data_IF_014723792195
#
_entry.id   IF_014723792195
#
_cell.length_a   1.000
_cell.length_b   1.000
_cell.length_c   1.000
_cell.angle_alpha   90.00
_cell.angle_beta   90.00
_cell.angle_gamma   90.00
#
_symmetry.space_group_name_H-M   'P 1'
#
loop_
_entity.id
_entity.type
_entity.pdbx_description
1 polymer ?
#
# COMPACT_ATOMS: atom_id res chain seq x y z
N UNK A 1 -21.57 27.43 -15.24
CA UNK A 1 -20.62 26.84 -15.20
C UNK A 1 -19.91 25.42 -15.02
N UNK A 2 -19.34 25.03 -16.46
CA UNK A 2 -18.64 23.26 -16.56
C UNK A 2 -18.10 23.44 -15.58
N UNK A 3 -17.95 22.32 -14.84
CA UNK A 3 -17.31 21.67 -13.51
C UNK A 3 -15.78 21.22 -14.57
N UNK A 4 -14.52 21.65 -14.47
CA UNK A 4 -13.72 21.23 -14.73
C UNK A 4 -13.04 19.90 -13.71
N UNK A 5 -13.71 18.75 -14.40
CA UNK A 5 -13.18 17.38 -14.41
C UNK A 5 -11.92 16.46 -13.70
N UNK A 6 -11.22 17.04 -12.66
CA UNK A 6 -10.49 16.98 -11.96
C UNK A 6 -9.97 15.50 -11.72
N UNK A 7 -8.63 15.27 -12.74
CA UNK A 7 -8.32 13.91 -13.52
C UNK A 7 -7.61 13.06 -12.08
N UNK A 8 -7.42 12.26 -11.70
CA UNK A 8 -7.65 11.42 -10.31
C UNK A 8 -6.06 11.32 -10.28
N UNK A 9 -5.61 11.31 -9.31
CA UNK A 9 -4.11 11.84 -8.83
C UNK A 9 -3.30 10.37 -8.76
N UNK A 10 -2.34 10.29 -9.22
CA UNK A 10 -1.70 8.74 -9.01
C UNK A 10 -0.53 9.43 -8.37
N UNK A 11 -0.03 8.14 -7.56
CA UNK A 11 1.33 8.31 -6.99
C UNK A 11 2.11 6.75 -7.38
N UNK A 12 3.01 6.50 -7.72
CA UNK A 12 4.42 5.76 -7.74
C UNK A 12 4.72 5.20 -6.61
N UNK A 13 4.68 4.11 -6.40
CA UNK A 13 5.57 3.76 -4.47
C UNK A 13 6.47 2.52 -4.98
N UNK A 14 7.99 3.48 -4.84
CA UNK A 14 8.94 2.84 -4.74
C UNK A 14 10.14 2.62 -3.74
N UNK A 15 10.67 1.44 -3.39
CA UNK A 15 11.49 1.40 -2.36
C UNK A 15 12.41 2.66 -2.58
N UNK A 16 12.91 3.66 -1.74
CA UNK A 16 14.12 4.18 -1.75
C UNK A 16 15.30 3.64 -2.00
N UNK A 17 15.46 2.58 -1.43
CA UNK A 17 16.83 1.82 -1.31
C UNK A 17 16.19 0.46 -1.77
N UNK A 18 17.06 -0.03 -2.74
CA UNK A 18 16.76 -1.64 -3.96
C UNK A 18 16.75 -2.99 -2.41
N UNK A 19 17.78 -2.28 -2.02
CA UNK A 19 17.89 -3.33 -0.18
C UNK A 19 16.85 -3.12 0.82
N UNK A 20 16.53 -1.97 1.00
CA UNK A 20 15.98 -1.21 1.94
C UNK A 20 14.34 -1.34 2.33
N UNK A 21 13.11 -2.20 1.91
CA UNK A 21 12.08 -2.16 1.63
C UNK A 21 11.54 -1.79 2.87
N UNK A 22 11.92 -1.17 3.89
CA UNK A 22 11.49 -0.46 5.13
C UNK A 22 11.49 1.44 4.67
N UNK A 23 11.96 1.68 3.69
CA UNK A 23 11.72 3.28 3.52
C UNK A 23 10.75 2.76 1.41
N UNK A 24 10.05 3.76 1.93
CA UNK A 24 9.33 3.62 0.52
C UNK A 24 9.02 5.48 0.10
N UNK A 25 9.39 5.61 -1.23
CA UNK A 25 9.09 6.73 -1.50
C UNK A 25 7.56 7.07 -2.41
N UNK A 26 7.40 8.09 -2.27
CA UNK A 26 5.77 8.36 -2.83
C UNK A 26 5.77 9.26 -3.51
N UNK A 27 6.31 8.74 -5.12
CA UNK A 27 5.89 10.36 -6.19
C UNK A 27 5.01 10.47 -6.96
N UNK A 28 4.50 11.25 -7.27
CA UNK A 28 3.60 11.78 -7.98
C UNK A 28 3.63 11.36 -9.38
N UNK A 29 2.79 11.00 -10.17
CA UNK A 29 3.36 10.04 -11.56
C UNK A 29 3.73 10.85 -12.49
N UNK A 30 3.23 11.94 -12.64
CA UNK A 30 3.48 12.80 -14.08
C UNK A 30 4.37 13.90 -13.55
N UNK A 31 4.85 14.69 -12.15
CA UNK A 31 5.93 14.83 -11.96
C UNK A 31 7.11 14.18 -11.84
N UNK A 32 7.01 13.02 -11.07
CA UNK A 32 8.54 12.20 -10.59
C UNK A 32 8.73 12.73 -9.61
N UNK A 33 8.67 13.92 -9.04
CA UNK A 33 8.91 14.16 -7.58
C UNK A 33 8.38 13.34 -6.44
N UNK A 34 8.82 13.36 -5.73
CA UNK A 34 8.73 12.72 -3.96
C UNK A 34 7.91 13.78 -3.09
N UNK A 35 6.65 13.11 -3.07
CA UNK A 35 6.09 14.24 -2.16
C UNK A 35 5.60 13.32 -0.65
N UNK A 36 6.18 12.36 -0.64
CA UNK A 36 5.91 11.67 0.89
C UNK A 36 6.79 10.37 0.72
N UNK A 37 7.71 10.14 1.85
CA UNK A 37 8.82 9.25 2.24
C UNK A 37 7.66 8.30 3.57
N UNK A 38 7.51 6.92 3.42
CA UNK A 38 7.18 5.96 4.00
C UNK A 38 8.44 5.32 5.17
N UNK A 39 8.39 5.73 6.81
CA UNK A 39 9.21 5.43 7.19
C UNK A 39 9.01 3.81 8.12
N UNK A 40 9.10 2.55 7.94
CA UNK A 40 9.29 1.81 9.19
C UNK A 40 10.03 1.66 10.18
N UNK A 41 9.80 1.96 11.50
CA UNK A 41 10.92 2.18 12.15
C UNK A 41 11.29 0.89 13.01
N UNK A 42 12.56 0.84 13.50
CA UNK A 42 13.07 -0.69 14.47
C UNK A 42 12.51 -0.44 16.04
N UNK A 43 11.71 -0.57 16.41
CA UNK A 43 11.39 -0.83 17.54
C UNK A 43 11.44 -2.29 18.35
N UNK A 44 11.84 -2.86 19.21
CA UNK A 44 11.83 -3.67 20.20
C UNK A 44 10.37 -4.04 20.48
N UNK A 45 10.01 -5.25 20.39
CA UNK A 45 8.60 -5.90 20.51
C UNK A 45 7.26 -4.91 20.19
N UNK A 46 7.80 -3.79 19.22
CA UNK A 46 6.65 -2.51 18.49
C UNK A 46 6.85 -2.33 17.25
N UNK A 47 5.75 -2.72 16.48
CA UNK A 47 5.60 -2.29 15.18
C UNK A 47 5.37 -0.62 15.41
N UNK A 48 5.99 0.01 14.23
CA UNK A 48 6.41 1.24 14.37
C UNK A 48 5.98 1.95 12.71
N UNK A 49 5.03 2.91 12.17
CA UNK A 49 5.31 3.19 10.26
C UNK A 49 4.88 4.99 11.27
N UNK A 50 5.90 5.75 10.21
CA UNK A 50 5.77 6.92 9.88
C UNK A 50 5.76 7.72 8.08
N UNK A 51 4.38 8.17 8.00
CA UNK A 51 4.79 9.01 6.73
C UNK A 51 5.08 10.18 6.71
N UNK A 52 6.14 10.75 5.96
CA UNK A 52 6.76 12.14 6.56
C UNK A 52 7.01 12.66 5.45
N UNK A 53 7.05 14.47 5.39
CA UNK A 53 7.39 15.04 4.20
C UNK A 53 9.34 14.49 3.87
N UNK A 54 9.49 14.15 2.50
CA UNK A 54 11.16 13.87 2.43
C UNK A 54 12.23 15.10 2.57
N UNK A 55 12.03 16.43 2.55
CA UNK A 55 12.99 17.50 2.78
C UNK A 55 12.94 17.66 4.04
N UNK A 56 11.57 18.19 4.72
CA UNK A 56 11.71 18.55 6.12
C UNK A 56 11.55 17.37 7.25
N UNK A 57 11.28 16.37 7.05
CA UNK A 57 11.00 15.32 7.70
C UNK A 57 9.86 15.36 8.90
N UNK A 58 8.92 16.24 8.10
CA UNK A 58 7.47 16.67 8.95
C UNK A 58 7.22 15.18 9.00
N UNK A 59 6.32 14.66 10.14
CA UNK A 59 5.34 13.60 10.10
C UNK A 59 4.02 14.16 10.21
N UNK A 60 3.61 13.26 8.92
CA UNK A 60 2.02 13.55 8.63
C UNK A 60 1.54 13.10 9.39
N UNK A 61 1.51 11.50 9.84
CA UNK A 61 0.98 10.66 10.01
C UNK A 61 2.38 9.55 10.88
N UNK A 62 1.59 9.04 12.23
CA UNK A 62 2.65 7.85 12.84
C UNK A 62 1.13 6.67 13.00
N UNK A 63 1.92 5.70 12.96
CA UNK A 63 1.38 4.28 13.51
C UNK A 63 2.05 3.21 14.76
N UNK A 64 1.31 3.26 16.09
CA UNK A 64 2.08 2.35 16.39
C UNK A 64 1.28 1.10 17.17
N UNK A 65 1.42 -0.30 16.67
CA UNK A 65 1.11 -1.70 17.80
C UNK A 65 1.81 -2.63 18.14
N UNK A 66 1.27 -3.71 18.65
CA UNK A 66 2.24 -4.47 19.33
C UNK A 66 2.91 -5.16 18.02
N UNK A 67 2.23 -5.51 16.70
CA UNK A 67 3.14 -6.06 15.20
C UNK A 67 2.10 -5.47 14.06
N UNK A 68 2.87 -5.86 12.62
CA UNK A 68 2.15 -5.24 11.74
C UNK A 68 0.97 -5.98 11.59
N UNK A 69 1.19 -7.37 12.29
CA UNK A 69 -0.21 -8.16 11.89
C UNK A 69 -1.36 -7.85 13.15
N UNK A 70 -1.57 -6.95 13.68
CA UNK A 70 -2.39 -6.48 14.64
C UNK A 70 -3.53 -6.23 14.24
N UNK A 71 -4.70 -6.81 14.14
CA UNK A 71 -6.01 -6.53 13.96
C UNK A 71 -6.94 -5.26 14.15
N UNK A 72 -6.25 -4.58 14.95
CA UNK A 72 -6.67 -3.45 15.72
C UNK A 72 -5.48 -2.70 15.68
N UNK A 73 -5.77 -1.05 14.72
CA UNK A 73 -4.28 -0.46 14.79
C UNK A 73 -4.92 1.03 14.92
N UNK A 74 -3.93 1.60 15.80
CA UNK A 74 -4.71 3.32 15.47
C UNK A 74 -3.64 4.29 15.30
N UNK A 75 -4.04 5.23 14.16
CA UNK A 75 -2.92 6.03 13.52
C UNK A 75 -3.26 7.72 13.93
N UNK A 76 -2.07 8.21 14.39
CA UNK A 76 -2.38 9.54 14.76
C UNK A 76 -2.19 10.05 13.16
N UNK A 77 -2.90 11.24 13.22
CA UNK A 77 -2.79 12.25 11.99
C UNK A 77 -2.42 13.44 12.34
N UNK A 78 -1.35 13.98 11.93
CA UNK A 78 -0.69 15.68 12.53
C UNK A 78 -0.87 16.36 11.63
N UNK A 79 -1.22 17.75 12.32
CA UNK A 79 -2.12 19.08 11.13
C UNK A 79 -3.03 18.69 10.21
N UNK A 80 -4.40 18.71 10.65
CA UNK A 80 -5.10 18.86 11.94
C UNK A 80 -4.63 17.26 12.75
N UNK A 81 -4.42 17.29 14.02
CA UNK A 81 -4.10 16.35 15.13
C UNK A 81 -5.54 15.17 14.75
N UNK A 82 -5.68 14.14 14.65
CA UNK A 82 -6.72 13.31 14.14
C UNK A 82 -6.42 11.87 14.74
N UNK A 83 -7.28 10.91 15.67
CA UNK A 83 -6.79 9.66 15.82
C UNK A 83 -7.78 9.11 14.84
N UNK A 84 -7.50 7.79 14.16
CA UNK A 84 -8.04 7.47 12.87
C UNK A 84 -7.66 5.55 13.67
N UNK A 85 -8.86 4.54 14.25
CA UNK A 85 -8.87 3.34 15.00
C UNK A 85 -8.90 2.62 13.03
N UNK A 86 -8.54 1.73 13.06
CA UNK A 86 -8.17 1.14 11.80
C UNK A 86 -8.63 -0.64 11.89
N UNK A 87 -9.70 -1.39 11.72
CA UNK A 87 -9.92 -2.58 12.20
C UNK A 87 -10.08 -3.61 11.12
N UNK A 88 -9.38 -5.00 11.11
CA UNK A 88 -9.67 -5.74 10.57
C UNK A 88 -11.25 -6.26 10.71
N UNK A 89 -12.10 -6.94 10.07
CA UNK A 89 -13.41 -6.78 10.32
C UNK A 89 -13.56 -8.66 9.38
N UNK A 90 -12.67 -9.25 8.72
CA UNK A 90 -13.25 -10.35 8.03
C UNK A 90 -12.35 -11.48 8.85
N UNK A 91 -13.06 -12.67 8.73
CA UNK A 91 -12.80 -13.52 9.38
C UNK A 91 -11.78 -14.47 8.15
N UNK A 92 -12.62 -14.59 7.32
CA UNK A 92 -12.01 -14.96 5.82
C UNK A 92 -12.17 -14.05 5.13
N UNK A 93 -10.85 -13.67 4.56
CA UNK A 93 -10.45 -12.34 3.16
C UNK A 93 -10.29 -11.37 3.74
N UNK A 94 -9.93 -10.36 2.86
CA UNK A 94 -9.31 -9.06 3.29
C UNK A 94 -10.05 -8.02 3.24
N UNK A 95 -10.54 -7.43 4.38
CA UNK A 95 -11.60 -5.94 4.48
C UNK A 95 -11.41 -5.85 5.44
N UNK A 96 -10.78 -4.56 5.93
CA UNK A 96 -10.44 -3.65 7.16
C UNK A 96 -11.36 -2.34 6.72
N UNK A 97 -11.64 -1.60 8.02
CA UNK A 97 -12.67 -0.62 7.89
C UNK A 97 -12.38 0.23 8.98
N UNK A 98 -12.52 1.65 9.15
CA UNK A 98 -11.97 2.99 10.11
C UNK A 98 -13.64 3.91 9.49
N UNK A 99 -13.48 5.14 10.22
CA UNK A 99 -14.16 6.05 10.20
C UNK A 99 -13.30 7.48 10.17
N UNK A 100 -13.66 8.05 9.34
CA UNK A 100 -13.31 9.34 9.26
C UNK A 100 -14.41 10.48 9.00
N UNK A 101 -14.05 11.40 9.72
CA UNK A 101 -15.15 12.89 9.77
C UNK A 101 -16.82 12.43 9.93
N UNK A 102 -16.99 11.39 10.27
CA UNK A 102 -18.87 10.82 10.37
C UNK A 102 -19.13 10.14 8.98
N UNK A 103 -17.67 9.48 8.39
CA UNK A 103 -18.09 8.59 7.33
C UNK A 103 -17.42 7.34 7.37
N UNK A 104 -17.64 6.22 7.32
CA UNK A 104 -17.13 4.87 7.49
C UNK A 104 -16.60 4.65 5.94
N UNK A 105 -15.14 4.26 5.77
CA UNK A 105 -14.89 3.75 5.03
C UNK A 105 -14.18 2.36 4.66
N UNK A 106 -13.86 1.46 4.38
CA UNK A 106 -13.36 -0.36 4.18
C UNK A 106 -11.96 -0.10 2.81
N UNK A 107 -11.50 -0.95 3.10
CA UNK A 107 -10.05 -1.40 2.36
C UNK A 107 -10.69 -2.96 1.84
N UNK A 108 -10.52 -3.20 0.45
CA UNK A 108 -11.10 -4.10 0.00
C UNK A 108 -11.01 -4.83 -1.26
N UNK A 109 -10.27 -6.31 -1.24
CA UNK A 109 -9.81 -6.67 -3.04
C UNK A 109 -11.00 -6.54 -3.93
N UNK A 110 -10.28 -5.28 -4.90
CA UNK A 110 -11.13 -5.43 -6.35
C UNK A 110 -11.84 -6.49 -6.43
N UNK A 111 -11.18 -7.84 -6.48
CA UNK A 111 -11.96 -9.07 -6.48
C UNK A 111 -11.20 -10.30 -5.53
N UNK A 112 -11.83 -11.10 -5.33
CA UNK A 112 -11.47 -12.27 -4.23
C UNK A 112 -9.93 -13.03 -4.96
N UNK A 113 -9.38 -13.05 -6.34
CA UNK A 113 -8.35 -13.34 -6.83
C UNK A 113 -7.35 -11.99 -7.32
N UNK A 114 -8.09 -11.32 -7.43
CA UNK A 114 -7.32 -9.78 -7.25
C UNK A 114 -6.29 -9.27 -6.39
N UNK A 115 -4.50 -9.28 -6.16
CA UNK A 115 -3.85 -8.52 -5.52
C UNK A 115 -4.59 -6.71 -5.58
N UNK A 116 -5.07 -6.48 -6.15
CA UNK A 116 -5.23 -4.79 -6.32
C UNK A 116 -6.35 -4.86 -5.00
N UNK A 117 -6.08 -3.27 -4.68
CA UNK A 117 -6.77 -3.41 -3.45
C UNK A 117 -7.72 -1.73 -3.65
N UNK A 118 -8.79 -1.94 -3.11
CA UNK A 118 -10.09 -0.75 -3.56
C UNK A 118 -10.58 -0.13 -1.75
N UNK A 119 -9.94 1.37 -1.40
CA UNK A 119 -10.92 1.91 -0.82
C UNK A 119 -12.08 2.28 -0.93
N UNK A 120 -12.79 2.38 -0.41
CA UNK A 120 -14.43 2.49 -0.47
C UNK A 120 -15.46 3.29 0.35
N UNK A 121 -15.76 4.59 0.17
CA UNK A 121 -16.99 4.86 1.14
C UNK A 121 -18.19 4.17 1.12
N UNK A 122 -18.25 3.43 2.13
CA UNK A 122 -19.86 2.69 2.76
C UNK A 122 -20.71 3.86 2.92
N UNK A 123 -22.19 3.87 2.32
CA UNK A 123 -23.17 4.43 2.31
C UNK A 123 -24.22 3.72 2.46
N UNK A 124 -25.49 4.15 2.61
CA UNK A 124 -26.34 3.23 3.02
C UNK A 124 -27.24 2.38 1.63
N UNK A 125 -27.12 2.60 1.10
CA UNK A 125 -27.47 2.14 -0.88
C UNK A 125 -26.10 1.98 -1.57
N UNK A 126 -25.26 2.02 -1.40
CA UNK A 126 -23.97 2.15 -2.16
C UNK A 126 -22.72 2.15 -1.50
N UNK A 127 -21.77 1.72 -2.80
CA UNK A 127 -20.59 1.65 -2.13
C UNK A 127 -19.62 2.58 -3.29
N UNK A 128 -18.96 3.40 -2.83
CA UNK A 128 -18.05 4.38 -3.75
C UNK A 128 -16.35 4.23 -3.53
N UNK A 129 -15.95 3.76 -4.36
CA UNK A 129 -14.07 3.73 -4.46
C UNK A 129 -13.39 5.58 -4.70
N UNK A 130 -12.91 5.30 -3.29
CA UNK A 130 -12.10 6.68 -3.52
C UNK A 130 -10.58 6.47 -3.73
N UNK A 131 -10.04 5.46 -3.61
CA UNK A 131 -8.59 5.19 -4.07
C UNK A 131 -8.47 3.84 -4.33
N UNK A 132 -7.25 3.43 -4.96
CA UNK A 132 -6.98 2.36 -5.64
C UNK A 132 -5.37 2.06 -5.85
N UNK A 133 -5.56 0.68 -5.22
CA UNK A 133 -3.85 -0.01 -5.71
C UNK A 133 -3.96 -1.00 -6.63
N UNK A 134 -2.85 -0.51 -7.57
CA UNK A 134 -2.84 -1.65 -8.04
C UNK A 134 -1.37 -1.99 -7.90
N UNK A 135 -0.94 -3.11 -7.34
CA UNK A 135 -0.07 -3.85 -7.31
C UNK A 135 1.00 -4.45 -8.79
N UNK A 136 2.31 -3.87 -8.49
CA UNK A 136 2.96 -4.41 -9.69
C UNK A 136 2.87 -5.65 -10.28
N UNK A 137 2.72 -5.73 -11.44
CA UNK A 137 2.64 -6.94 -12.08
C UNK A 137 4.23 -7.97 -12.47
N UNK A 138 4.32 -8.94 -11.95
CA UNK A 138 5.42 -9.80 -12.70
C UNK A 138 6.98 -9.41 -12.22
N UNK A 139 8.11 -8.69 -11.14
CA UNK A 139 9.30 -8.35 -11.58
C UNK A 139 9.79 -8.42 -10.44
N UNK A 140 11.17 -8.76 -9.67
CA UNK A 140 12.09 -7.97 -9.20
C UNK A 140 12.65 -6.74 -9.47
N UNK A 141 12.43 -6.00 -8.40
CA UNK A 141 12.83 -4.72 -8.29
C UNK A 141 12.04 -3.88 -7.22
N UNK A 142 12.74 -2.51 -7.10
CA UNK A 142 12.32 -1.68 -5.37
C UNK A 142 10.17 -1.13 -6.12
N UNK A 143 9.95 -1.11 -7.23
CA UNK A 143 8.36 -1.37 -7.27
C UNK A 143 7.60 -1.35 -6.58
N UNK A 144 6.95 -1.08 -5.94
CA UNK A 144 5.64 -1.57 -5.59
C UNK A 144 4.54 -1.88 -6.32
N UNK A 145 3.77 -0.39 -6.92
CA UNK A 145 2.48 -0.12 -7.67
C UNK A 145 2.07 0.54 -7.82
N UNK A 146 1.05 1.38 -8.13
CA UNK A 146 0.30 2.65 -8.30
C UNK A 146 -0.70 2.47 -7.12
N UNK A 147 -0.53 3.82 -6.17
CA UNK A 147 -1.94 3.87 -5.32
C UNK A 147 -2.34 5.20 -6.79
N UNK A 148 -4.01 5.40 -6.64
CA UNK A 148 -4.73 6.26 -7.21
C UNK A 148 -5.80 6.94 -6.33
N UNK A 149 -5.64 8.03 -6.31
CA UNK A 149 -6.86 9.09 -5.43
C UNK A 149 -7.92 9.39 -6.57
N UNK A 150 -9.10 9.22 -6.31
CA UNK A 150 -10.18 9.92 -7.39
C UNK A 150 -10.86 10.32 -6.92
N UNK A 151 -10.24 11.65 -6.51
CA UNK A 151 -10.68 13.28 -6.55
C UNK A 151 -12.27 13.55 -6.59
N UNK A 152 -12.38 13.29 -7.67
CA UNK A 152 -13.96 13.16 -8.52
C UNK A 152 -14.54 12.56 -7.54
N UNK A 153 -14.44 11.55 -7.26
CA UNK A 153 -15.37 10.58 -6.38
C UNK A 153 -15.76 11.40 -4.75
N UNK A 154 -14.14 11.90 -4.51
CA UNK A 154 -14.01 12.59 -2.74
C UNK A 154 -14.56 13.76 -2.85
N UNK A 155 -15.18 14.71 -4.03
CA UNK A 155 -15.55 15.89 -4.47
C UNK A 155 -17.16 15.35 -4.33
N UNK A 156 -17.74 14.38 -4.93
CA UNK A 156 -18.89 13.64 -4.91
C UNK A 156 -19.58 13.44 -3.72
N UNK A 157 -18.71 12.94 -3.21
CA UNK A 157 -18.85 12.67 -1.51
C UNK A 157 -19.31 13.46 -0.56
N UNK A 158 -18.75 14.86 -0.93
CA UNK A 158 -18.50 15.97 0.39
C UNK A 158 -17.21 15.56 1.24
N UNK A 159 -16.40 14.56 1.19
CA UNK A 159 -15.46 14.24 1.71
C UNK A 159 -14.65 15.75 2.69
N UNK A 160 -14.81 15.97 4.29
CA UNK A 160 -13.99 16.71 4.57
C UNK A 160 -12.86 16.53 4.77
N UNK A 161 -11.96 17.23 4.43
CA UNK A 161 -10.20 17.43 4.22
C UNK A 161 -10.43 15.61 4.12
N UNK A 162 -10.04 16.03 2.68
CA UNK A 162 -9.88 15.03 1.12
C UNK A 162 -7.75 14.23 1.61
N UNK A 163 -6.95 15.52 1.81
CA UNK A 163 -5.50 15.57 2.04
C UNK A 163 -5.70 15.01 3.61
N UNK A 164 -6.01 14.76 4.40
CA UNK A 164 -5.84 14.15 5.51
C UNK A 164 -6.49 12.71 5.26
N UNK A 165 -7.46 12.88 4.51
CA UNK A 165 -8.03 11.27 4.43
C UNK A 165 -6.91 10.70 3.62
N UNK A 166 -6.14 11.30 2.17
CA UNK A 166 -5.07 10.67 1.58
C UNK A 166 -4.38 9.94 2.27
N UNK A 167 -3.82 10.60 3.17
CA UNK A 167 -2.44 10.38 4.22
C UNK A 167 -3.03 9.31 5.02
N UNK A 168 -4.14 9.28 5.58
CA UNK A 168 -4.52 8.01 6.21
C UNK A 168 -4.82 6.69 5.64
N UNK A 169 -5.46 6.79 4.28
CA UNK A 169 -5.08 5.75 3.27
C UNK A 169 -4.11 5.15 3.07
N UNK A 170 -3.20 6.08 2.18
CA UNK A 170 -1.74 6.05 2.21
C UNK A 170 -1.42 4.92 3.31
N UNK A 171 -1.07 5.47 4.87
CA UNK A 171 -0.57 4.91 5.81
C UNK A 171 -1.30 3.50 6.11
N UNK A 172 -2.48 3.36 6.18
CA UNK A 172 -3.21 2.19 5.95
C UNK A 172 -2.63 1.34 4.96
N UNK A 173 -2.40 1.23 3.91
CA UNK A 173 -1.89 0.77 2.81
C UNK A 173 -0.57 0.21 2.99
N UNK A 174 0.63 1.02 3.63
CA UNK A 174 1.55 0.64 3.96
C UNK A 174 1.34 -0.37 4.96
N UNK A 175 0.48 -0.38 5.88
CA UNK A 175 0.51 -1.36 7.01
C UNK A 175 0.30 -2.79 6.19
N UNK A 176 -0.21 -3.07 5.02
CA UNK A 176 -0.75 -4.26 4.55
C UNK A 176 0.83 -4.73 3.67
N UNK A 177 1.23 -3.48 3.11
CA UNK A 177 2.89 -3.99 2.85
C UNK A 177 3.69 -4.71 3.68
N UNK A 178 4.11 -3.83 4.62
CA UNK A 178 4.64 -4.18 6.20
C UNK A 178 4.02 -5.14 6.63
N UNK A 179 2.97 -6.28 6.98
CA UNK A 179 2.71 -7.19 7.02
C UNK A 179 2.93 -8.49 6.34
N UNK A 180 2.56 -8.32 4.81
CA UNK A 180 3.03 -8.66 3.88
C UNK A 180 4.58 -9.17 3.45
N UNK A 181 4.94 -8.36 3.99
CA UNK A 181 6.67 -8.56 4.13
C UNK A 181 7.22 -9.16 5.03
N UNK A 182 6.68 -9.06 6.61
CA UNK A 182 6.97 -10.00 7.86
C UNK A 182 6.13 -11.60 7.40
N UNK A 183 5.16 -11.47 7.07
CA UNK A 183 4.56 -13.15 6.45
C UNK A 183 5.57 -13.67 5.19
N UNK A 184 6.11 -12.81 4.68
CA UNK A 184 7.08 -13.36 3.55
C UNK A 184 8.65 -13.97 4.27
N UNK A 185 9.06 -12.94 5.09
CA UNK A 185 10.21 -13.41 6.18
C UNK A 185 10.27 -14.74 6.91
N UNK A 186 8.80 -14.75 7.59
CA UNK A 186 8.88 -15.96 8.39
C UNK A 186 8.91 -17.62 7.47
N UNK A 187 7.87 -17.44 6.05
CA UNK A 187 8.22 -18.55 5.60
C UNK A 187 9.59 -19.09 5.17
N UNK A 188 10.70 -17.66 4.63
CA UNK A 188 12.06 -18.49 4.43
C UNK A 188 12.76 -18.59 5.31
N UNK A 189 12.77 -17.70 6.91
CA UNK A 189 12.84 -18.25 8.09
C UNK A 189 12.83 -19.88 8.23
N UNK A 190 11.44 -19.98 7.90
CA UNK A 190 10.88 -21.73 8.12
C UNK A 190 11.82 -22.61 7.56
N UNK A 191 12.10 -22.33 6.47
CA UNK A 191 13.02 -23.12 5.30
C UNK A 191 14.41 -23.07 5.92
N UNK A 192 14.98 -22.19 6.55
CA UNK A 192 16.21 -21.45 7.25
C UNK A 192 16.36 -22.39 8.19
N UNK A 193 15.50 -22.55 9.17
CA UNK A 193 15.27 -23.10 10.65
C UNK A 193 16.06 -24.31 11.29
N UNK A 194 16.46 -25.19 9.80
CA UNK A 194 17.17 -26.17 9.68
C UNK A 194 19.12 -26.16 9.87
N UNK A 195 19.29 -24.98 9.67
CA UNK A 195 20.89 -23.83 9.62
C UNK A 195 21.02 -23.00 10.88
N UNK A 196 19.83 -22.30 11.07
CA UNK A 196 19.90 -20.69 11.48
C UNK A 196 19.80 -20.11 12.72
N UNK A 197 20.33 -21.10 13.89
CA UNK A 197 20.02 -20.25 15.03
C UNK A 197 20.94 -19.48 16.04
N UNK A 198 21.36 -18.89 14.96
CA UNK A 198 22.80 -17.96 15.27
C UNK A 198 22.91 -16.40 15.17
N UNK A 199 21.33 -15.99 15.02
CA UNK A 199 21.37 -14.05 14.76
C UNK A 199 21.11 -13.67 16.26
N UNK A 200 21.61 -13.13 17.17
CA UNK A 200 22.08 -12.33 18.05
C UNK A 200 23.49 -12.34 18.84
N UNK A 201 24.85 -12.53 18.02
CA UNK A 201 25.95 -12.11 18.11
C UNK A 201 26.15 -11.51 17.22
N UNK A 202 26.79 -9.81 17.95
CA UNK A 202 27.94 -8.97 17.73
C UNK A 202 28.97 -9.50 16.15
N UNK A 203 29.32 -8.31 15.10
CA UNK A 203 29.85 -8.53 14.54
C UNK A 203 31.35 -8.83 14.92
N UNK A 204 32.03 -10.16 14.63
CA UNK A 204 32.99 -10.63 14.58
C UNK A 204 33.22 -11.41 13.27
N UNK A 205 34.38 -10.87 12.38
CA UNK A 205 34.61 -11.56 11.10
C UNK A 205 35.07 -12.48 11.11
N UNK A 206 34.37 -13.61 10.82
CA UNK A 206 34.42 -14.88 10.37
C UNK A 206 35.25 -14.92 8.79
N UNK A 207 36.28 -16.10 8.88
CA UNK A 207 36.59 -16.34 8.04
C UNK A 207 35.95 -16.79 6.68
N UNK A 208 35.65 -16.18 5.47
CA UNK A 208 35.06 -17.22 4.57
C UNK A 208 35.55 -18.59 4.38
N UNK A 209 34.69 -19.61 4.75
CA UNK A 209 34.61 -20.80 4.34
C UNK A 209 34.03 -21.28 3.58
N UNK A 210 34.54 -20.94 2.05
CA UNK A 210 33.79 -21.87 0.87
C UNK A 210 32.80 -22.72 0.32
N UNK A 211 31.92 -22.40 0.58
CA UNK A 211 30.62 -23.30 0.35
C UNK A 211 31.20 -23.77 -1.10
N UNK A 212 31.17 -25.38 -1.12
CA UNK A 212 32.18 -25.97 -1.94
C UNK A 212 31.35 -25.78 -3.23
N UNK A 213 32.25 -24.90 -4.31
CA UNK A 213 31.35 -25.07 -6.17
C UNK A 213 30.78 -25.90 -6.33
N UNK A 214 31.18 -27.31 -5.94
CA UNK A 214 30.80 -28.59 -6.72
C UNK A 214 29.34 -28.90 -5.98
N UNK A 215 29.04 -28.30 -5.10
CA UNK A 215 27.37 -28.38 -4.08
C UNK A 215 26.20 -27.87 -5.08
N UNK A 216 26.65 -26.10 -5.33
CA UNK A 216 26.22 -25.65 -6.36
C UNK A 216 25.79 -26.06 -7.44
N UNK A 217 27.12 -26.58 -8.64
CA UNK A 217 27.34 -27.03 -9.76
C UNK A 217 26.13 -28.50 -9.99
N UNK A 218 26.23 -29.45 -8.67
CA UNK A 218 25.15 -30.71 -8.18
C UNK A 218 23.58 -29.99 -8.49
N UNK A 219 23.43 -28.96 -7.64
CA UNK A 219 22.04 -28.76 -7.57
C UNK A 219 21.67 -28.00 -8.96
N UNK A 220 22.08 -27.41 -9.82
CA UNK A 220 22.02 -26.62 -11.16
C UNK A 220 21.63 -27.76 -11.88
N UNK A 221 22.39 -28.32 -12.02
CA UNK A 221 22.60 -30.12 -12.81
C UNK A 221 21.45 -30.92 -12.70
N UNK A 222 20.65 -31.55 -11.37
CA UNK A 222 19.51 -31.53 -11.13
C UNK A 222 18.11 -30.64 -11.51
N UNK A 223 18.25 -29.27 -11.22
CA UNK A 223 17.29 -28.31 -11.75
C UNK A 223 16.78 -28.63 -13.06
N UNK A 224 17.85 -28.50 -13.94
CA UNK A 224 17.97 -28.63 -15.99
C UNK A 224 17.61 -30.09 -16.05
N UNK A 225 17.68 -31.16 -15.01
CA UNK A 225 17.25 -32.41 -15.82
C UNK A 225 16.02 -32.81 -15.14
N UNK A 226 15.39 -31.79 -14.47
CA UNK A 226 13.81 -32.10 -13.71
C UNK A 226 13.01 -30.68 -15.02
N UNK A 227 13.81 -29.51 -15.71
CA UNK A 227 13.57 -29.10 -16.57
C UNK A 227 13.12 -29.85 -18.17
N UNK A 228 14.11 -30.52 -18.45
CA UNK A 228 14.17 -31.65 -19.52
C UNK A 228 13.31 -32.59 -19.19
N UNK A 229 12.69 -32.82 -18.36
CA UNK A 229 11.71 -33.84 -18.22
C UNK A 229 10.54 -33.72 -18.25
N UNK A 230 10.13 -32.02 -17.95
CA UNK A 230 8.98 -31.49 -17.74
C UNK A 230 9.11 -31.15 -19.62
N UNK A 231 9.71 -30.45 -20.22
CA UNK A 231 9.62 -30.32 -21.60
C UNK A 231 9.18 -31.87 -22.00
N UNK A 232 9.77 -32.87 -22.19
CA UNK A 232 9.93 -33.89 -23.19
C UNK A 232 8.16 -34.68 -22.87
N UNK A 233 7.53 -34.49 -21.43
CA UNK A 233 6.39 -35.01 -21.24
C UNK A 233 5.30 -33.72 -21.14
N UNK A 234 5.67 -32.43 -21.68
CA UNK A 234 4.77 -31.89 -22.58
C UNK A 234 4.43 -32.04 -23.98
N UNK A 235 5.60 -32.27 -24.62
CA UNK A 235 5.58 -32.86 -26.39
C UNK A 235 4.99 -34.17 -26.44
N UNK A 236 5.23 -35.22 -25.47
CA UNK A 236 4.50 -36.76 -25.15
C UNK A 236 2.78 -35.99 -25.56
N UNK A 237 2.34 -35.19 -24.96
CA UNK A 237 0.91 -34.73 -24.35
C UNK A 237 0.56 -33.95 -25.55
N UNK A 238 1.05 -33.30 -26.29
CA UNK A 238 0.70 -32.09 -27.55
C UNK A 238 0.78 -33.62 -28.94
N UNK A 239 1.63 -34.55 -29.19
CA UNK A 239 1.53 -35.42 -30.19
C UNK A 239 0.47 -36.21 -29.60
N UNK A 240 -0.26 -36.45 -28.83
CA UNK A 240 -1.27 -37.51 -28.80
C UNK A 240 -2.46 -36.34 -28.98
N UNK A 241 -2.46 -35.37 -29.16
CA UNK A 241 -3.81 -34.35 -29.16
C UNK A 241 -3.73 -34.33 -30.73
N UNK A 242 -2.35 -33.88 -31.15
CA UNK A 242 -2.35 -34.01 -32.91
C UNK A 242 -2.90 -35.31 -33.52
N UNK A 243 -2.67 -36.92 -32.95
CA UNK A 243 -2.98 -37.74 -33.67
C UNK A 243 -4.49 -38.21 -33.46
N UNK A 244 -5.18 -37.41 -32.39
CA UNK A 244 -6.50 -37.87 -32.22
C UNK A 244 -7.61 -36.41 -33.06
N UNK A 245 -6.61 -35.58 -33.54
CA UNK A 245 -7.41 -34.35 -34.27
C UNK A 245 -6.99 -34.98 -35.53
N UNK A 246 -6.46 -35.88 -36.35
CA UNK A 246 -6.05 -35.96 -37.61
C UNK A 246 -7.40 -37.49 -38.10
N UNK A 247 -7.55 -38.31 -37.17
CA UNK A 247 -9.15 -39.23 -37.44
C UNK A 247 -10.07 -38.72 -37.52
N UNK A 248 -10.94 -37.25 -37.55
CA UNK A 248 -11.99 -36.66 -37.96
C UNK A 248 -12.56 -35.69 -39.12
N UNK A 249 -11.16 -35.92 -40.08
CA UNK A 249 -11.21 -35.31 -40.77
C UNK A 249 -11.47 -36.20 -42.20
N UNK A 250 -12.67 -37.14 -42.50
CA UNK A 250 -12.98 -37.53 -43.48
C UNK A 250 -14.24 -37.69 -43.83
N UNK A 251 -15.14 -36.38 -43.41
CA UNK A 251 -16.60 -36.41 -43.80
C UNK A 251 -17.06 -35.06 -44.72
N UNK A 252 -16.91 -35.43 -46.00
CA UNK A 252 -17.10 -34.81 -46.92
C UNK A 252 -19.02 -33.63 -46.64
N UNK A 253 -19.18 -32.89 -46.58
CA UNK A 253 -20.76 -32.17 -46.96
C UNK A 253 -20.20 -30.55 -47.21
N UNK A 254 -20.81 -30.33 -48.48
CA UNK A 254 -20.93 -29.23 -49.15
C UNK A 254 -21.58 -27.60 -48.61
N UNK A 255 -20.42 -26.69 -48.27
CA UNK A 255 -21.77 -25.79 -48.14
C UNK A 255 -21.96 -25.10 -49.33
N UNK A 256 -23.42 -24.84 -49.53
CA UNK A 256 -24.52 -23.84 -49.86
C UNK A 256 -23.93 -22.48 -49.61
N UNK A 257 -24.35 -21.67 -50.23
CA UNK A 257 -23.84 -20.19 -50.24
C UNK A 257 -25.45 -19.62 -49.98
N UNK A 258 -25.16 -18.20 -49.11
CA UNK A 258 -26.88 -17.96 -48.69
C UNK A 258 -26.61 -16.31 -48.69
N UNK A 259 -27.12 -15.30 -48.84
CA UNK A 259 -26.40 -14.32 -48.90
C UNK A 259 -26.76 -13.07 -47.92
N UNK A 260 -26.17 -11.98 -47.86
CA UNK A 260 -25.95 -10.71 -47.08
C UNK A 260 -27.26 -10.36 -46.84
N UNK A 261 -27.84 -9.58 -45.35
CA UNK A 261 -29.08 -8.64 -45.53
C UNK A 261 -27.71 -7.61 -44.78
N UNK A 262 -28.92 -6.32 -46.12
CA UNK A 262 -28.24 -4.83 -45.29
C UNK A 262 -29.14 -4.61 -44.14
N UNK A 263 -28.16 -3.44 -43.03
CA UNK A 263 -28.76 -2.80 -42.36
C UNK A 263 -29.84 -1.90 -42.94
N UNK A 264 -31.41 -1.85 -42.32
CA UNK A 264 -32.36 -0.87 -42.18
C UNK A 264 -32.68 -0.42 -41.10
N UNK A 265 -32.86 0.66 -41.71
CA UNK A 265 -33.09 1.84 -40.02
C UNK A 265 -34.74 1.66 -39.39
N UNK A 266 -34.78 1.39 -38.66
CA UNK A 266 -36.49 1.70 -37.89
C UNK A 266 -36.38 2.37 -36.51
N UNK A 267 -37.11 3.22 -36.18
CA UNK A 267 -37.20 4.01 -34.57
C UNK A 267 -38.16 3.43 -33.81
N UNK A 268 -38.70 3.07 -33.40
CA UNK A 268 -39.88 2.62 -32.66
C UNK A 268 -39.85 3.21 -30.90
N UNK A 269 -40.91 4.45 -30.84
CA UNK A 269 -41.57 4.56 -29.48
C UNK A 269 -42.15 3.20 -28.73
N UNK A 270 -41.82 3.34 -27.54
CA UNK A 270 -42.66 2.47 -26.50
C UNK A 270 -43.32 3.41 -25.24
N UNK A 271 -44.42 3.70 -25.78
CA UNK A 271 -45.45 4.10 -24.75
C UNK A 271 -45.71 3.43 -23.69
N UNK A 272 -46.29 4.07 -22.72
CA UNK A 272 -46.34 3.57 -21.33
C UNK A 272 -47.35 2.57 -20.90
N UNK A 273 -47.65 1.83 -19.53
CA UNK A 273 -48.43 1.09 -19.21
C UNK A 273 -48.26 1.19 -17.80
N UNK A 274 -48.93 2.49 -17.18
CA UNK A 274 -49.63 2.40 -15.55
C UNK A 274 -50.04 1.14 -14.91
N UNK A 275 -49.31 0.51 -13.70
CA UNK A 275 -49.97 -0.37 -13.12
C UNK A 275 -50.37 -0.07 -11.66
N UNK A 276 -51.71 0.67 -11.20
CA UNK A 276 -51.95 0.97 -10.26
C UNK A 276 -52.63 -0.47 -9.38
N UNK A 277 -51.73 -0.48 -7.68
CA UNK A 277 -52.55 -1.20 -7.03
C UNK A 277 -51.54 -1.96 -5.91
N UNK A 278 -51.76 -1.47 -4.73
CA UNK A 278 -51.79 -2.68 -3.57
C UNK A 278 -50.47 -2.41 -2.40
N UNK A 279 -50.32 -1.15 -1.44
CA UNK A 279 -49.53 -1.51 -0.12
C UNK A 279 -51.31 -1.57 0.83
N UNK A 280 -50.76 -1.16 2.01
CA UNK A 280 -49.71 -2.53 2.77
C UNK A 280 -49.90 -3.40 3.76
N UNK A 281 -49.13 -3.55 4.25
CA UNK A 281 -49.46 -4.92 5.34
C UNK A 281 -48.10 -4.12 6.09
N UNK A 282 -48.42 -4.02 7.35
CA UNK A 282 -47.81 -3.75 9.09
C UNK A 282 -47.44 -4.53 9.37
N UNK A 283 -46.44 -5.20 9.39
CA UNK A 283 -46.33 -6.39 10.89
C UNK A 283 -44.72 -5.29 11.83
N UNK A 284 -45.64 -4.72 12.58
CA UNK A 284 -44.93 -4.21 13.91
C UNK A 284 -43.99 -5.63 14.65
N UNK A 285 -43.00 -5.79 14.78
CA UNK A 285 -42.13 -6.40 15.83
C UNK A 285 -41.35 -5.42 16.80
N UNK A 286 -42.33 -5.66 18.09
CA UNK A 286 -42.12 -4.61 19.17
C UNK A 286 -40.41 -5.65 19.66
N UNK A 287 -39.46 -4.91 19.64
CA UNK A 287 -38.41 -5.47 20.20
C UNK A 287 -38.56 -4.85 21.69
N UNK A 288 -38.68 -5.80 22.89
CA UNK A 288 -38.44 -5.47 24.63
C UNK A 288 -37.31 -5.19 24.56
N UNK A 289 -37.44 -4.02 25.12
CA UNK A 289 -36.05 -3.59 26.17
C UNK A 289 -35.89 -4.53 27.17
N UNK A 290 -34.09 -4.64 27.25
CA UNK A 290 -34.36 -5.64 28.80
C UNK A 290 -32.86 -4.78 29.67
N UNK A 291 -33.35 -4.17 30.47
CA UNK A 291 -32.26 -3.49 31.36
C UNK A 291 -31.45 -4.27 31.97
N UNK A 292 -30.28 -4.53 31.22
CA UNK A 292 -29.44 -5.34 31.83
C UNK A 292 -28.00 -4.52 32.36
N UNK A 293 -27.95 -4.08 33.63
CA UNK A 293 -27.13 -3.67 34.27
C UNK A 293 -26.05 -4.18 34.92
N UNK A 294 -24.69 -3.99 34.09
CA UNK A 294 -23.53 -4.55 34.41
C UNK A 294 -22.40 -3.76 34.53
N UNK A 295 -21.30 -3.66 35.74
CA UNK A 295 -20.94 -3.15 37.00
C UNK A 295 -19.16 -3.10 35.50
N UNK A 296 -19.24 -1.85 36.17
CA UNK A 296 -17.41 -1.34 36.58
C UNK A 296 -16.91 -1.78 36.33
N UNK A 297 -15.90 -2.18 35.39
CA UNK A 297 -14.20 -2.03 35.84
C UNK A 297 -13.21 -1.63 35.19
N UNK A 298 -13.08 -0.39 35.93
CA UNK A 298 -11.54 0.23 35.02
C UNK A 298 -11.03 -0.26 35.12
N UNK A 299 -9.70 -0.30 34.24
CA UNK A 299 -8.04 -0.17 34.46
C UNK A 299 -7.88 -0.59 33.14
N UNK A 300 -7.38 -0.17 31.97
CA UNK A 300 -6.27 0.24 31.43
C UNK A 300 -6.23 1.22 30.15
N UNK A 301 -5.65 2.54 30.68
CA UNK A 301 -5.90 3.54 30.34
C UNK A 301 -4.00 3.86 30.11
N UNK A 302 -3.14 2.71 28.79
CA UNK A 302 -2.17 2.97 28.93
C UNK A 302 -2.07 3.77 27.64
N UNK A 303 -0.91 4.85 28.55
CA UNK A 303 -0.79 6.22 27.92
C UNK A 303 0.13 5.24 26.25
N UNK A 304 -0.27 6.19 25.73
CA UNK A 304 0.35 6.57 23.90
C UNK A 304 0.63 7.68 24.25
N UNK A 305 1.91 7.91 24.76
CA UNK A 305 2.80 9.17 24.64
C UNK A 305 3.20 9.28 22.75
N UNK A 306 2.54 10.34 22.47
CA UNK A 306 3.23 10.87 21.29
C UNK A 306 4.68 10.88 21.65
N UNK A 307 5.90 10.58 20.51
CA UNK A 307 6.95 10.54 20.33
C UNK A 307 7.15 11.99 20.22
N UNK A 308 7.66 13.23 21.52
CA UNK A 308 7.97 14.76 20.65
C UNK A 308 9.27 14.19 21.34
N UNK A 309 10.02 14.66 21.15
CA UNK A 309 12.08 15.13 20.98
C UNK A 309 12.74 14.46 21.37
N UNK A 310 13.07 13.28 20.62
CA UNK A 310 14.64 12.81 20.66
C UNK A 310 15.57 14.28 20.35
N UNK A 311 15.78 14.89 21.40
CA UNK A 311 16.74 16.08 21.38
C UNK A 311 17.88 15.37 21.70
N UNK A 312 18.61 15.86 20.41
CA UNK A 312 20.34 15.84 19.94
C UNK A 312 20.81 16.20 21.62
N UNK A 313 21.42 15.12 22.37
CA UNK A 313 22.31 15.61 23.86
C UNK A 313 23.47 16.29 23.44
N UNK A 314 23.46 17.54 23.57
CA UNK A 314 25.27 18.25 23.50
C UNK A 314 25.54 17.98 24.93
N UNK A 315 26.29 16.91 25.04
CA UNK A 315 27.32 16.65 26.18
C UNK A 315 28.31 17.60 26.52
N UNK A 316 27.72 18.57 27.39
CA UNK A 316 28.85 19.75 27.74
C UNK A 316 29.70 19.20 29.03
N UNK A 317 30.73 18.29 28.71
CA UNK A 317 31.56 17.95 29.65
C UNK A 317 32.58 19.03 30.03
N UNK A 318 33.02 19.42 31.38
CA UNK A 318 33.82 20.02 31.89
C UNK A 318 35.52 19.78 31.33
N UNK A 319 35.93 20.93 30.90
CA UNK A 319 37.25 21.32 31.32
C UNK A 319 38.11 20.79 31.32
N UNK A 320 39.39 21.08 30.07
CA UNK A 320 40.46 21.25 30.53
C UNK A 320 40.93 22.35 28.92
N UNK A 321 41.80 23.52 29.48
CA UNK A 321 42.33 24.62 28.34
C UNK A 321 43.52 23.87 28.25
N UNK A 322 43.53 24.08 27.02
CA UNK A 322 44.56 23.84 25.76
C UNK A 322 45.44 25.10 25.11
N UNK A 323 46.18 25.18 25.48
CA UNK A 323 47.18 26.54 24.98
C UNK A 323 47.21 26.60 23.29
N UNK A 324 46.52 28.00 22.45
CA UNK A 324 46.95 27.63 21.00
C UNK A 324 47.70 28.82 20.96
N UNK A 325 48.92 28.72 20.50
CA UNK A 325 49.80 29.45 20.02
C UNK A 325 49.35 30.63 19.04
N UNK A 326 49.46 31.74 18.80
CA UNK A 326 49.35 32.62 18.02
C UNK A 326 50.06 31.93 16.73
N UNK A 327 49.55 32.19 15.71
CA UNK A 327 50.31 32.70 14.40
C UNK A 327 49.72 33.88 13.76
N UNK A 328 50.34 34.61 13.72
CA UNK A 328 49.84 36.05 12.70
C UNK A 328 49.98 35.68 11.24
N UNK A 329 49.12 35.79 10.13
CA UNK A 329 49.44 36.37 8.70
C UNK A 329 48.44 37.04 8.29
N UNK A 330 48.68 38.27 7.80
CA UNK A 330 47.84 39.46 7.44
C UNK A 330 47.72 39.78 6.53
N UNK A 331 46.64 40.79 5.68
CA UNK A 331 46.19 41.27 4.27
C UNK A 331 45.92 40.81 3.55
N UNK A 332 44.35 41.55 2.78
CA UNK A 332 44.54 40.98 1.44
C UNK A 332 42.75 41.94 1.41
N UNK A 333 43.02 43.22 1.21
CA UNK A 333 42.42 44.01 0.65
C UNK A 333 41.65 43.94 -0.79
N UNK A 334 40.56 44.44 -0.89
CA UNK A 334 40.13 44.91 -2.33
C UNK A 334 38.53 45.00 -2.22
N UNK A 335 37.86 46.23 -1.65
CA UNK A 335 36.37 46.82 -2.13
C UNK A 335 35.92 46.26 -3.36
N UNK A 336 34.48 45.96 -3.08
CA UNK A 336 34.30 46.99 -3.84
C UNK A 336 32.12 46.61 -3.80
N UNK A 337 32.34 48.09 -3.32
CA UNK A 337 30.15 48.67 -3.15
C UNK A 337 29.50 49.00 -4.16
N UNK A 338 28.24 48.08 -4.04
CA UNK A 338 27.47 48.87 -5.13
C UNK A 338 26.28 48.11 -4.67
N UNK A 339 25.25 48.67 -4.07
CA UNK A 339 24.09 49.54 -3.81
C UNK A 339 22.69 49.13 -5.17
N UNK A 340 22.16 48.45 -3.98
CA UNK A 340 20.53 49.35 -4.47
C UNK A 340 19.50 49.09 -5.07
N UNK A 341 18.54 48.42 -4.95
CA UNK A 341 16.88 48.69 -5.18
C UNK A 341 15.52 47.61 -5.95
N UNK A 342 14.95 47.38 -5.17
CA UNK A 342 13.16 47.28 -5.74
C UNK A 342 13.16 47.35 -7.15
N UNK A 343 11.68 46.18 -7.54
CA UNK A 343 10.95 46.72 -8.08
C UNK A 343 9.87 45.09 -8.08
N UNK A 344 8.53 44.59 -7.62
CA UNK A 344 7.29 45.25 -7.28
C UNK A 344 7.00 45.69 -8.84
N UNK A 345 5.71 45.18 -9.08
CA UNK A 345 4.48 45.10 -10.55
C UNK A 345 5.20 44.18 -11.48
N UNK A 346 3.84 43.50 -11.76
CA UNK A 346 2.60 43.66 -11.65
C UNK A 346 1.84 42.36 -12.17
#
# INVERSE_FOLDING_TARGET
>A
MAVESSAPVHFLLVAADPRNHSIIDVKHKATGEVWYRKLRHIVPNLYALSLIEPETYTVFTEIQSQSSASKEKVISLHDPDALVRIRQNSRLGFEWTFDWKNEKLKWVKESPLSSALECRLLRSDMEICLARYLPRNGGKGSYFGVFSVLENNMNLCNIIDSDGLTLIMMTILFTFFDKADDDRRWKKDKDNYLLDLDFYEIPVERPHNGMDQDKLQKMDLETDKKLMKAMQKGERKTEKQLKRSSAYSSATNSPSISPIPSPTHSTTYIETKQTKRGAPLLRSLSYSSRDGRLKSSNKLNTLLTPFTKLSIGNDTSDGKPVRHHHRTLSAGISDLSTVSSYNSFR
#
